data_IF_020635097881
#
_entry.id   IF_020635097881
#
_cell.length_a   1.000
_cell.length_b   1.000
_cell.length_c   1.000
_cell.angle_alpha   90.00
_cell.angle_beta   90.00
_cell.angle_gamma   90.00
#
_symmetry.space_group_name_H-M   'P 1'
#
loop_
_entity.id
_entity.type
_entity.pdbx_description
1 polymer ?
#
# COMPACT_ATOMS: atom_id res chain seq x y z
N UNK A 1 -2.42 3.69 3.72
CA UNK A 1 -0.68 3.72 3.52
C UNK A 1 -0.69 2.41 3.23
N UNK A 2 -0.55 1.59 3.98
CA UNK A 2 -0.26 0.46 4.23
C UNK A 2 -0.98 -0.71 3.16
N UNK A 3 -2.16 -0.41 3.06
CA UNK A 3 -3.50 -1.15 1.81
C UNK A 3 -2.92 -1.34 0.61
N UNK A 4 -2.25 -0.02 0.03
CA UNK A 4 -1.68 0.16 -1.32
C UNK A 4 -0.50 -0.70 -2.21
N UNK A 5 0.23 -0.98 -1.02
CA UNK A 5 1.44 -1.88 -0.68
C UNK A 5 0.99 -3.34 -1.02
N UNK A 6 -0.33 -4.11 -0.61
CA UNK A 6 -0.40 -5.09 -0.21
C UNK A 6 -0.94 -5.84 -1.28
N UNK A 7 -1.08 -5.16 -2.66
CA UNK A 7 -1.19 -5.90 -3.81
C UNK A 7 -0.11 -5.96 -4.90
N UNK A 8 0.20 -4.66 -4.65
CA UNK A 8 1.58 -5.17 -5.66
C UNK A 8 2.88 -6.09 -5.18
N UNK A 9 2.94 -6.15 -3.64
CA UNK A 9 3.90 -7.23 -3.09
C UNK A 9 2.99 -8.41 -2.86
N UNK A 10 1.97 -8.51 -2.64
CA UNK A 10 1.04 -9.92 -2.48
C UNK A 10 0.45 -10.47 -3.39
N UNK A 11 0.50 -9.50 -4.15
CA UNK A 11 -0.29 -10.04 -5.95
C UNK A 11 0.58 -11.07 -5.82
N UNK A 12 1.75 -11.56 -5.81
CA UNK A 12 2.42 -12.86 -6.46
C UNK A 12 2.44 -13.16 -5.02
N UNK A 13 2.01 -14.71 -4.99
CA UNK A 13 1.76 -15.60 -3.92
C UNK A 13 2.57 -15.88 -3.24
N UNK A 14 3.89 -16.64 -3.87
CA UNK A 14 5.06 -17.09 -3.04
C UNK A 14 5.91 -15.91 -2.45
N UNK A 15 5.54 -14.58 -2.52
CA UNK A 15 6.41 -13.57 -2.10
C UNK A 15 5.58 -13.45 -0.79
N UNK A 16 4.57 -13.65 -0.81
CA UNK A 16 3.47 -13.22 0.83
C UNK A 16 2.77 -14.42 0.73
N UNK A 17 2.77 -15.34 1.08
CA UNK A 17 1.90 -16.23 0.92
C UNK A 17 0.51 -16.41 2.77
N UNK A 18 -0.39 -16.47 2.74
CA UNK A 18 -1.26 -15.86 3.21
C UNK A 18 -1.50 -17.36 4.18
N UNK A 19 -0.87 -18.31 4.07
CA UNK A 19 -1.06 -18.98 4.72
C UNK A 19 0.44 -20.29 4.66
N UNK A 20 0.54 -21.17 5.42
CA UNK A 20 1.36 -22.32 5.32
C UNK A 20 0.51 -23.65 5.33
N UNK A 21 0.96 -24.80 4.47
CA UNK A 21 0.08 -25.83 4.74
C UNK A 21 0.79 -26.88 5.39
N UNK A 22 2.23 -26.89 5.72
CA UNK A 22 3.13 -27.74 6.30
C UNK A 22 4.20 -26.93 7.54
N UNK A 23 4.17 -27.90 8.63
CA UNK A 23 5.35 -27.19 9.36
C UNK A 23 6.47 -26.77 8.75
N UNK A 24 7.51 -25.52 9.20
CA UNK A 24 8.79 -25.39 9.07
C UNK A 24 9.82 -26.80 8.55
N UNK A 25 10.45 -26.42 7.93
CA UNK A 25 11.75 -27.36 8.05
C UNK A 25 12.74 -27.81 8.76
N UNK A 26 12.80 -29.08 9.08
CA UNK A 26 13.66 -29.15 10.60
C UNK A 26 15.08 -29.17 10.53
N UNK A 27 15.58 -29.65 8.67
CA UNK A 27 16.74 -30.20 8.61
C UNK A 27 16.91 -29.32 7.11
N UNK A 28 18.20 -29.07 7.45
CA UNK A 28 18.88 -28.45 5.74
C UNK A 28 18.96 -29.54 4.66
N UNK A 29 18.56 -28.43 3.80
CA UNK A 29 18.86 -29.31 1.98
C UNK A 29 18.09 -30.66 1.86
N UNK A 30 16.52 -30.73 2.60
CA UNK A 30 15.89 -31.59 2.54
C UNK A 30 14.49 -31.18 1.63
N UNK A 31 14.45 -29.44 1.51
CA UNK A 31 13.38 -28.95 0.62
C UNK A 31 13.82 -28.88 -0.82
N UNK A 32 12.63 -29.39 -1.50
CA UNK A 32 12.12 -29.75 -3.10
C UNK A 32 11.26 -29.09 -3.48
N UNK A 33 10.94 -28.58 -5.28
CA UNK A 33 10.21 -27.77 -5.02
C UNK A 33 8.87 -28.45 -5.10
N UNK A 34 8.55 -29.90 -4.98
CA UNK A 34 7.25 -30.69 -4.88
C UNK A 34 7.12 -30.01 -3.50
N UNK A 35 7.78 -30.38 -2.21
CA UNK A 35 7.82 -29.96 -0.94
C UNK A 35 7.40 -28.37 -0.82
N UNK A 36 7.33 -27.39 -1.66
CA UNK A 36 7.67 -26.01 -1.44
C UNK A 36 6.11 -25.86 -2.00
N UNK A 37 5.65 -26.21 -3.25
CA UNK A 37 4.21 -25.88 -3.74
C UNK A 37 3.18 -26.47 -2.81
N UNK A 38 3.66 -28.22 -1.75
CA UNK A 38 2.52 -28.28 -0.98
C UNK A 38 2.66 -27.91 -0.04
N UNK A 39 3.37 -27.25 1.08
CA UNK A 39 3.63 -26.04 1.47
C UNK A 39 2.99 -24.75 1.49
N UNK A 40 2.50 -24.36 0.02
CA UNK A 40 2.11 -23.36 -0.06
C UNK A 40 0.54 -23.52 0.12
N UNK A 41 -0.31 -22.31 -0.01
CA UNK A 41 -2.07 -22.27 0.03
C UNK A 41 -2.36 -22.99 -0.70
N UNK A 42 -3.28 -23.29 -0.70
CA UNK A 42 -4.64 -23.73 -1.81
C UNK A 42 -4.79 -23.24 -3.25
N UNK A 43 -4.94 -23.14 -4.22
CA UNK A 43 -5.98 -22.10 -4.52
C UNK A 43 -7.23 -21.70 -4.17
N UNK A 44 -7.68 -22.34 -3.68
CA UNK A 44 -8.96 -21.33 -3.38
C UNK A 44 -8.40 -20.54 -2.22
N UNK A 45 -7.54 -20.60 -1.24
CA UNK A 45 -7.42 -19.78 -0.38
C UNK A 45 -6.09 -18.56 -1.14
N UNK A 46 -5.48 -18.80 -2.31
CA UNK A 46 -5.06 -18.00 -2.57
C UNK A 46 -5.79 -17.33 -3.55
N UNK A 47 -6.75 -17.45 -4.28
CA UNK A 47 -7.88 -16.58 -5.12
C UNK A 47 -8.33 -15.83 -3.73
N UNK A 48 -8.88 -16.03 -2.94
CA UNK A 48 -9.84 -15.23 -2.13
C UNK A 48 -8.59 -14.31 -1.59
N UNK A 49 -7.62 -14.70 -0.86
CA UNK A 49 -6.84 -13.50 -0.67
C UNK A 49 -6.37 -12.88 -1.52
N UNK A 50 -6.22 -13.21 -3.17
CA UNK A 50 -5.87 -11.71 -3.95
C UNK A 50 -6.85 -11.02 -3.73
N UNK A 51 -8.27 -11.88 -3.91
CA UNK A 51 -9.24 -10.86 -4.27
C UNK A 51 -9.47 -10.06 -2.93
N UNK A 52 -9.43 -10.15 -1.99
CA UNK A 52 -9.30 -9.24 -0.44
C UNK A 52 -8.28 -8.40 -1.08
N UNK A 53 -6.68 -8.44 -1.59
CA UNK A 53 -5.87 -7.51 -1.34
C UNK A 53 -6.45 -6.80 -2.31
N UNK A 54 -7.42 -6.93 -3.19
CA UNK A 54 -7.70 -6.49 -5.01
C UNK A 54 -8.42 -5.26 -4.35
N UNK A 55 -9.37 -6.02 -3.51
CA UNK A 55 -10.22 -5.08 -3.32
C UNK A 55 -9.88 -3.80 -2.36
N UNK A 56 -9.12 -4.12 -1.26
CA UNK A 56 -8.35 -3.54 0.04
C UNK A 56 -7.73 -2.27 -1.09
N UNK A 57 -7.18 -2.74 -2.02
CA UNK A 57 -5.98 -1.64 -2.32
C UNK A 57 -6.62 -0.72 -3.50
N UNK A 58 -8.02 -0.89 -3.64
CA UNK A 58 -8.56 -0.05 -4.45
C UNK A 58 -8.97 1.78 -3.87
N UNK A 59 -8.60 2.60 -4.63
CA UNK A 59 -8.80 4.25 -4.39
C UNK A 59 -10.32 4.09 -4.47
N UNK A 60 -10.71 4.91 -3.58
CA UNK A 60 -12.06 5.09 -3.76
C UNK A 60 -12.68 6.16 -4.94
N UNK A 61 -13.87 6.35 -4.96
CA UNK A 61 -13.94 7.39 -5.98
C UNK A 61 -14.40 8.97 -5.65
N UNK A 62 -14.54 8.93 -3.87
CA UNK A 62 -15.09 9.93 -2.91
C UNK A 62 -13.55 9.97 -2.36
N UNK A 63 -12.50 9.57 -2.47
CA UNK A 63 -11.55 10.15 -1.84
C UNK A 63 -11.28 11.09 -1.39
N UNK A 64 -10.82 11.78 0.02
CA UNK A 64 -10.14 12.95 0.32
C UNK A 64 -9.00 12.59 0.70
N UNK A 65 -7.71 13.34 -0.20
CA UNK A 65 -6.28 13.50 -0.18
C UNK A 65 -5.95 14.52 1.10
N UNK A 66 -4.85 13.87 0.83
CA UNK A 66 -4.10 14.47 2.68
C UNK A 66 -3.50 16.14 2.03
N UNK A 67 -4.24 16.74 3.05
CA UNK A 67 -4.14 18.00 3.13
C UNK A 67 -5.82 18.80 2.24
N UNK A 68 -6.13 18.33 1.76
CA UNK A 68 -7.37 18.55 1.13
C UNK A 68 -8.55 18.35 2.45
N UNK A 69 -9.64 19.41 2.49
CA UNK A 69 -9.88 20.11 3.14
C UNK A 69 -11.44 20.25 3.07
N UNK A 70 -12.03 19.55 2.39
CA UNK A 70 -13.53 20.46 1.54
C UNK A 70 -14.65 20.88 2.95
N UNK A 71 -14.41 20.72 3.78
CA UNK A 71 -15.77 21.16 4.75
C UNK A 71 -14.61 22.24 5.88
N UNK A 72 -15.09 23.56 5.45
CA UNK A 72 -14.80 24.35 6.43
C UNK A 72 -14.93 24.57 7.83
N UNK A 73 -14.32 23.43 8.68
CA UNK A 73 -14.30 23.54 10.12
C UNK A 73 -13.23 25.02 10.48
N UNK A 74 -12.31 25.27 10.46
CA UNK A 74 -12.02 26.56 11.14
C UNK A 74 -12.05 27.62 9.77
N UNK A 75 -12.40 29.27 10.40
CA UNK A 75 -13.38 30.18 9.20
C UNK A 75 -11.91 31.17 9.89
N UNK A 76 -11.09 31.01 10.55
CA UNK A 76 -10.15 31.72 11.49
C UNK A 76 -9.05 32.19 10.57
N UNK A 77 -8.37 33.26 10.51
CA UNK A 77 -7.28 33.51 9.47
C UNK A 77 -5.75 32.12 9.87
N UNK A 78 -5.51 32.59 11.27
CA UNK A 78 -4.26 32.03 11.58
C UNK A 78 -4.43 30.53 10.96
N UNK A 79 -5.10 29.47 11.35
CA UNK A 79 -5.35 28.31 10.97
C UNK A 79 -5.70 27.61 9.61
N UNK A 80 -6.01 28.99 8.60
CA UNK A 80 -6.61 28.98 6.76
C UNK A 80 -5.01 28.88 6.21
N UNK A 81 -4.38 29.80 7.31
CA UNK A 81 -2.63 29.77 6.61
C UNK A 81 -1.77 28.83 7.33
N UNK A 82 -2.04 28.16 8.21
CA UNK A 82 -1.37 26.96 8.58
C UNK A 82 -1.88 26.02 7.73
N UNK A 83 -2.81 25.92 7.13
CA UNK A 83 -3.58 24.70 6.23
C UNK A 83 -2.73 24.91 4.71
N UNK A 84 -2.94 25.89 4.06
CA UNK A 84 -2.24 26.35 2.95
C UNK A 84 -0.53 26.13 3.13
N UNK A 85 0.40 26.71 4.44
CA UNK A 85 1.53 26.31 4.21
C UNK A 85 1.63 25.14 4.54
N UNK A 86 1.04 23.95 5.07
CA UNK A 86 1.22 22.68 4.72
C UNK A 86 0.78 22.34 3.39
N UNK A 87 -0.27 22.52 2.37
CA UNK A 87 -0.41 22.21 1.18
C UNK A 87 0.96 22.75 0.25
N UNK A 88 1.56 23.72 0.72
CA UNK A 88 2.70 24.20 -0.01
C UNK A 88 3.63 22.86 0.30
N UNK A 89 4.08 22.55 1.30
CA UNK A 89 5.14 21.95 1.68
C UNK A 89 4.73 20.26 1.34
N UNK A 90 3.42 19.60 0.87
CA UNK A 90 3.16 18.15 0.60
C UNK A 90 3.15 18.42 -0.98
N UNK A 91 3.07 19.46 -1.55
CA UNK A 91 3.16 19.88 -2.90
C UNK A 91 4.80 19.79 -3.21
N UNK A 92 5.35 20.38 -2.16
CA UNK A 92 7.51 20.19 -2.46
C UNK A 92 7.64 18.67 -2.13
N UNK A 93 6.95 18.17 -1.41
CA UNK A 93 7.83 17.05 -1.23
C UNK A 93 7.05 15.69 -2.39
N UNK A 94 5.78 16.04 -3.16
CA UNK A 94 5.38 14.84 -3.81
C UNK A 94 6.67 15.32 -5.25
N UNK A 95 6.98 16.45 -5.61
CA UNK A 95 8.10 16.72 -6.61
C UNK A 95 9.31 16.24 -6.40
N UNK A 96 10.12 16.05 -4.74
CA UNK A 96 10.83 15.58 -4.31
C UNK A 96 10.81 13.91 -4.75
N UNK A 97 9.99 13.26 -4.39
CA UNK A 97 9.32 12.05 -4.24
C UNK A 97 9.34 11.94 -6.07
N UNK A 98 8.84 12.08 -6.57
CA UNK A 98 8.88 12.12 -8.18
C UNK A 98 10.20 11.93 -8.68
N UNK A 99 10.94 13.14 -8.05
CA UNK A 99 12.27 13.30 -8.88
C UNK A 99 13.14 11.84 -8.32
N UNK A 100 13.17 11.83 -7.40
CA UNK A 100 13.82 10.67 -6.41
C UNK A 100 13.47 9.31 -7.27
N UNK A 101 12.10 9.09 -7.84
CA UNK A 101 11.55 7.67 -8.29
C UNK A 101 12.07 7.52 -9.57
N UNK A 102 12.48 8.83 -10.22
CA UNK A 102 12.72 8.79 -11.95
C UNK A 102 14.09 7.59 -11.65
N UNK A 103 15.12 7.51 -10.43
CA UNK A 103 16.05 6.96 -11.22
C UNK A 103 16.17 5.52 -10.07
N UNK A 104 15.09 5.26 -9.75
CA UNK A 104 14.66 3.69 -9.63
C UNK A 104 14.22 2.75 -9.81
N UNK A 105 14.67 1.46 -10.60
CA UNK A 105 14.24 0.37 -10.82
C UNK A 105 12.56 0.04 -10.45
N UNK A 106 12.39 0.48 -9.37
CA UNK A 106 11.29 0.16 -8.71
C UNK A 106 10.77 1.12 -7.75
N UNK A 107 10.42 2.35 -8.22
CA UNK A 107 9.86 3.18 -7.67
C UNK A 107 8.98 3.31 -6.50
N UNK A 108 9.02 4.25 -5.54
CA UNK A 108 8.75 3.76 -4.25
C UNK A 108 7.07 5.38 -4.28
N UNK A 109 6.46 4.49 -4.53
CA UNK A 109 4.70 5.71 -4.58
C UNK A 109 3.61 5.73 -3.76
N UNK A 110 4.40 5.26 -2.73
CA UNK A 110 2.77 4.95 -1.73
C UNK A 110 2.47 6.20 -0.45
N UNK A 111 3.96 7.16 -0.77
CA UNK A 111 3.74 7.88 0.26
C UNK A 111 4.14 9.16 -0.53
N UNK A 112 3.56 9.14 -1.56
CA UNK A 112 3.44 10.80 -2.43
C UNK A 112 2.11 11.38 -1.87
N UNK A 113 2.36 12.28 -1.50
CA UNK A 113 1.06 13.19 -0.62
C UNK A 113 -0.25 13.09 -1.63
N UNK A 114 -0.03 13.13 -3.11
CA UNK A 114 -1.16 12.90 -4.22
C UNK A 114 -1.88 11.86 -4.40
N UNK A 115 -1.38 10.09 -3.34
CA UNK A 115 -1.82 9.10 -3.35
C UNK A 115 -2.43 9.04 -1.60
N UNK A 116 -2.02 9.69 -0.86
CA UNK A 116 -2.84 9.47 0.87
C UNK A 116 -3.88 9.79 0.63
N UNK A 117 -4.82 9.30 1.71
CA UNK A 117 -5.99 9.75 1.76
C UNK A 117 -5.52 10.25 3.03
N UNK A 118 -7.04 11.24 3.50
CA UNK A 118 -6.97 11.92 4.62
C UNK A 118 -7.28 11.19 6.10
N UNK A 119 -7.81 10.39 5.67
CA UNK A 119 -8.31 9.41 6.39
C UNK A 119 -8.52 7.65 6.40
N UNK A 120 -8.91 6.63 7.24
CA UNK A 120 -8.94 5.25 6.68
C UNK A 120 -10.29 5.32 6.43
N UNK A 121 -10.69 4.73 4.91
CA UNK A 121 -12.33 4.94 4.35
C UNK A 121 -12.58 3.29 3.43
N UNK A 122 -11.15 2.79 3.96
CA UNK A 122 -11.81 1.52 2.95
C UNK A 122 -11.35 0.40 3.91
#
# INVERSE_FOLDING_TARGET
VLMLLSYDFGGWMPNSPTSLQLPPPTTKETATEKTMLNTFPSVNTTVHAMATLWLLSKESSDRVLLGHFPEEHFTDKFPRKKIMEFQEELQRLSAEIKTRNKDLDLPYTYLDPKVIENSVSI
#
